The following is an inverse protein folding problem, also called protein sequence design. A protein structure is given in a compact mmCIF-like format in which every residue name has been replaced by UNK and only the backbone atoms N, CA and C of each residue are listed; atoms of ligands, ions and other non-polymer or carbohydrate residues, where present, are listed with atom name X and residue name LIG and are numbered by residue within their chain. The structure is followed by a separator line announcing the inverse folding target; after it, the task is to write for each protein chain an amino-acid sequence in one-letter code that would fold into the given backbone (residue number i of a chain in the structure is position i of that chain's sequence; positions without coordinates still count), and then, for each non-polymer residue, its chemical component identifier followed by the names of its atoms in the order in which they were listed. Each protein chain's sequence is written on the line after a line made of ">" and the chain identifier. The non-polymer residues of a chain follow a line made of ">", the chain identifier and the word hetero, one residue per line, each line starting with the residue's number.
data_IF_863030270486
#
_entry.id   IF_863030270486
#
_cell.length_a   1.000
_cell.length_b   1.000
_cell.length_c   1.000
_cell.angle_alpha   90.00
_cell.angle_beta   90.00
_cell.angle_gamma   90.00
#
_symmetry.space_group_name_H-M   'P 1'
#
loop_
_entity.id
_entity.type
_entity.pdbx_description
1 polymer ?
#
# COMPACT_ATOMS: atom_id res chain seq x y z
N UNK A 1 -5.93 -0.82 11.94
CA UNK A 1 -5.94 0.13 10.62
C UNK A 1 -5.77 1.42 11.68
N UNK A 2 -6.77 1.99 12.92
CA UNK A 2 -6.42 3.47 12.99
C UNK A 2 -4.60 4.21 13.37
N UNK A 3 -3.95 3.15 13.83
CA UNK A 3 -2.82 3.47 14.37
C UNK A 3 -1.75 3.62 13.14
N UNK A 4 -2.59 2.69 12.06
CA UNK A 4 -1.40 2.36 11.02
C UNK A 4 -1.61 3.92 10.06
N UNK A 5 -3.01 4.41 9.94
CA UNK A 5 -3.68 5.08 9.12
C UNK A 5 -3.00 6.64 9.72
N UNK A 6 -2.92 6.72 11.13
CA UNK A 6 -2.42 8.11 11.68
C UNK A 6 -0.45 7.90 11.24
N UNK A 7 -0.05 7.00 11.28
CA UNK A 7 1.02 6.95 11.30
C UNK A 7 1.49 7.04 9.53
N UNK A 8 0.72 6.84 8.93
CA UNK A 8 0.93 7.22 7.07
C UNK A 8 0.21 8.74 6.74
N UNK A 9 -0.40 8.66 7.67
CA UNK A 9 -0.87 10.95 7.37
C UNK A 9 -0.13 11.42 8.35
N UNK A 10 0.97 11.18 8.80
CA UNK A 10 1.85 11.53 9.60
C UNK A 10 3.39 11.88 8.66
N UNK A 11 3.66 10.70 7.49
CA UNK A 11 4.58 10.94 6.87
C UNK A 11 4.56 12.26 6.03
N UNK A 12 6.23 12.28 5.94
CA UNK A 12 6.25 13.40 5.33
C UNK A 12 7.48 13.42 4.08
N UNK A 13 6.71 13.19 2.97
CA UNK A 13 7.12 13.52 1.64
C UNK A 13 8.42 14.80 1.37
N UNK A 14 9.30 14.85 0.75
CA UNK A 14 10.36 15.47 0.39
C UNK A 14 11.81 15.27 -0.05
N UNK A 15 11.90 16.40 -0.81
CA UNK A 15 13.86 15.96 -1.08
C UNK A 15 14.41 15.71 -0.52
N UNK A 16 15.55 14.67 -1.15
CA UNK A 16 16.83 13.96 -0.21
C UNK A 16 17.74 14.42 0.73
N UNK A 17 17.67 16.29 0.12
CA UNK A 17 18.53 16.69 1.14
C UNK A 17 17.37 17.55 2.16
N UNK A 18 16.76 17.15 2.87
CA UNK A 18 16.22 18.00 3.94
C UNK A 18 15.96 16.53 5.13
N UNK A 19 16.82 16.86 5.70
CA UNK A 19 17.22 16.14 7.27
C UNK A 19 15.51 15.84 7.45
N UNK A 20 14.31 16.29 7.16
CA UNK A 20 12.80 15.98 8.02
C UNK A 20 12.31 15.06 6.89
N UNK A 21 12.49 14.89 6.04
CA UNK A 21 11.72 14.26 4.70
C UNK A 21 12.00 12.85 5.37
N UNK A 22 10.80 12.03 4.93
CA UNK A 22 10.57 10.64 5.64
C UNK A 22 10.74 9.71 4.00
N UNK A 23 10.09 10.52 3.16
CA UNK A 23 9.91 9.47 1.90
C UNK A 23 10.32 10.77 0.77
N UNK A 24 11.11 9.76 -0.30
CA UNK A 24 11.55 10.15 -1.36
C UNK A 24 10.43 10.21 -2.77
N UNK A 25 10.59 11.39 -3.74
CA UNK A 25 9.31 10.76 -4.80
C UNK A 25 9.45 9.80 -5.53
N UNK A 26 8.77 10.06 -6.06
CA UNK A 26 8.54 8.54 -7.46
C UNK A 26 9.55 8.93 -8.31
N UNK A 27 10.01 7.97 -9.52
CA UNK A 27 11.14 8.68 -10.89
C UNK A 27 10.51 9.29 -11.41
N UNK A 28 9.11 9.50 -11.61
CA UNK A 28 8.94 10.22 -12.57
C UNK A 28 7.42 10.75 -12.46
N UNK A 29 6.63 11.81 -13.01
CA UNK A 29 5.37 12.45 -13.05
C UNK A 29 4.53 11.63 -13.65
N UNK A 30 5.01 10.74 -14.82
CA UNK A 30 3.74 9.44 -15.27
C UNK A 30 3.78 8.23 -14.21
N UNK A 31 4.61 8.35 -13.47
CA UNK A 31 4.75 7.12 -12.38
C UNK A 31 3.30 7.65 -11.15
N UNK A 32 3.81 9.15 -10.94
CA UNK A 32 2.26 9.38 -10.19
C UNK A 32 0.91 9.22 -10.76
N UNK A 33 1.08 9.81 -11.60
CA UNK A 33 -0.06 9.75 -12.51
C UNK A 33 -1.00 8.27 -12.73
N UNK A 34 -0.06 7.44 -12.85
CA UNK A 34 0.24 5.41 -12.77
C UNK A 34 -0.49 5.47 -11.95
N UNK A 35 0.01 5.41 -10.54
CA UNK A 35 -0.36 5.01 -9.51
C UNK A 35 -1.73 5.63 -8.76
N UNK A 36 -2.08 7.00 -9.24
CA UNK A 36 -3.19 7.53 -8.71
C UNK A 36 -3.91 7.34 -9.44
N UNK A 37 -4.29 6.86 -10.65
CA UNK A 37 -4.79 6.20 -11.77
C UNK A 37 -5.32 5.04 -11.01
N UNK A 38 -4.44 4.20 -10.32
CA UNK A 38 -4.69 2.68 -10.46
C UNK A 38 -5.69 2.79 -8.79
N UNK A 39 -5.21 3.90 -7.91
CA UNK A 39 -6.11 4.20 -6.56
C UNK A 39 -7.09 4.63 -6.87
N UNK A 40 -8.07 5.51 -7.73
CA UNK A 40 -9.03 6.28 -8.49
C UNK A 40 -9.82 4.92 -9.05
N UNK A 41 -9.59 4.23 -9.71
CA UNK A 41 -9.75 3.06 -10.33
C UNK A 41 -10.16 2.19 -9.48
N UNK A 42 -9.09 1.84 -8.47
CA UNK A 42 -9.86 0.93 -7.32
C UNK A 42 -10.65 1.48 -6.05
N UNK A 43 -10.90 2.44 -6.21
CA UNK A 43 -12.14 3.52 -5.11
C UNK A 43 -13.36 3.41 -5.97
N UNK A 44 -13.44 3.72 -7.21
CA UNK A 44 -14.98 3.74 -8.32
C UNK A 44 -15.07 2.15 -8.10
N UNK A 45 -14.56 0.96 -7.83
CA UNK A 45 -14.51 -0.56 -8.11
C UNK A 45 -14.51 -0.83 -6.51
N UNK A 46 -15.22 0.28 -5.50
CA UNK A 46 -15.50 -0.36 -4.19
C UNK A 46 -14.91 -0.72 -3.28
N UNK A 47 -13.62 -0.58 -3.33
CA UNK A 47 -12.57 -0.23 -2.38
C UNK A 47 -12.60 1.30 -1.52
N UNK A 48 -12.69 1.13 -0.31
CA UNK A 48 -12.05 2.37 0.78
C UNK A 48 -11.60 2.75 0.98
N UNK A 49 -11.17 4.02 0.74
CA UNK A 49 -9.68 4.78 1.48
C UNK A 49 -10.02 4.66 3.07
N UNK A 50 -8.78 4.46 3.98
CA UNK A 50 -8.75 4.73 5.14
C UNK A 50 -7.61 5.76 4.79
N UNK A 51 -6.89 5.81 4.28
CA UNK A 51 -5.25 6.93 4.05
C UNK A 51 -5.74 7.57 2.38
N UNK A 52 -6.04 8.49 1.93
CA UNK A 52 -6.10 8.95 0.70
C UNK A 52 -4.94 10.24 0.95
N UNK A 53 -3.56 9.67 0.65
CA UNK A 53 -2.60 10.48 0.18
C UNK A 53 -2.64 11.63 -1.02
N UNK A 54 -2.52 10.70 -2.41
CA UNK A 54 -2.36 11.11 -3.83
C UNK A 54 -1.01 11.94 -3.63
N UNK A 55 -1.47 12.31 -5.36
CA UNK A 55 0.26 13.33 -5.91
C UNK A 55 0.38 14.77 -4.32
N UNK A 56 1.22 14.89 -4.14
CA UNK A 56 1.74 16.29 -3.36
C UNK A 56 1.00 17.52 -4.49
N UNK A 57 0.16 17.96 -3.32
CA UNK A 57 -0.17 19.53 -4.14
C UNK A 57 0.80 20.77 -3.43
N UNK A 58 1.23 20.58 -2.74
CA UNK A 58 2.54 21.28 -1.62
C UNK A 58 3.14 22.09 -2.40
N UNK A 59 3.26 23.55 -3.19
CA UNK A 59 4.13 24.31 -3.74
C UNK A 59 5.22 23.78 -3.77
N UNK A 60 6.17 23.76 -2.50
CA UNK A 60 7.52 23.29 -2.73
C UNK A 60 7.90 21.61 -3.29
N UNK A 61 6.75 20.72 -3.38
CA UNK A 61 7.08 19.58 -4.02
C UNK A 61 6.11 19.61 -5.14
N UNK A 62 5.42 20.13 -5.76
CA UNK A 62 4.34 20.41 -6.89
C UNK A 62 5.54 20.30 -8.10
N UNK A 63 6.99 20.63 -8.08
CA UNK A 63 7.49 20.67 -9.24
C UNK A 63 7.67 19.17 -9.18
N UNK A 64 8.03 18.25 -8.78
CA UNK A 64 8.64 17.14 -8.38
C UNK A 64 7.72 15.83 -8.88
N UNK A 65 7.85 14.48 -8.71
CA UNK A 65 6.87 13.57 -8.56
C UNK A 65 6.62 13.06 -7.39
N UNK A 66 6.16 13.85 -6.29
CA UNK A 66 5.87 13.40 -4.87
C UNK A 66 4.66 13.07 -4.61
N UNK A 67 4.36 11.99 -3.75
CA UNK A 67 3.19 11.34 -3.56
C UNK A 67 3.16 10.84 -1.87
N UNK A 68 1.72 11.23 -1.41
CA UNK A 68 1.88 11.04 -0.17
C UNK A 68 1.18 9.62 -0.16
N UNK A 69 1.57 8.56 1.01
CA UNK A 69 1.11 7.86 0.92
C UNK A 69 -1.03 6.97 1.70
N UNK A 70 -1.00 6.40 0.11
CA UNK A 70 -2.47 5.96 0.25
C UNK A 70 -2.63 4.20 1.15
N UNK A 71 -3.92 4.01 1.84
CA UNK A 71 -4.48 3.13 2.32
C UNK A 71 -5.96 2.31 2.19
N UNK A 72 -6.16 1.58 1.29
CA UNK A 72 -7.04 1.09 0.86
C UNK A 72 -7.41 -0.18 1.70
N UNK A 73 -8.62 0.09 2.23
CA UNK A 73 -9.49 -1.49 2.27
C UNK A 73 -10.09 -1.87 1.21
N UNK A 74 -9.49 -3.19 0.98
CA UNK A 74 -10.44 -4.09 0.01
C UNK A 74 -11.16 -5.09 0.43
N UNK A 75 -12.12 -5.56 -0.01
CA UNK A 75 -12.62 -6.85 0.14
C UNK A 75 -12.90 -7.98 -1.02
N UNK A 76 -12.71 -7.54 -2.25
CA UNK A 76 -12.37 -8.12 -3.33
C UNK A 76 -11.43 -8.50 -3.80
N UNK A 77 -10.66 -9.48 -3.61
CA UNK A 77 -9.21 -9.80 -4.03
C UNK A 77 -8.58 -9.76 -5.41
N UNK A 78 -10.13 -9.75 -6.35
CA UNK A 78 -10.20 -9.85 -7.84
C UNK A 78 -9.98 -8.53 -8.27
N UNK A 79 -10.01 -7.49 -7.60
CA UNK A 79 -9.95 -6.10 -8.03
C UNK A 79 -7.79 -6.22 -8.38
N UNK A 80 -7.93 -5.05 -9.49
CA UNK A 80 -6.39 -4.96 -9.96
C UNK A 80 -5.54 -4.54 -8.74
N UNK A 81 -6.07 -3.30 -8.05
CA UNK A 81 -4.88 -2.73 -7.27
C UNK A 81 -4.54 -3.85 -6.19
N UNK A 82 -5.23 -5.14 -5.91
CA UNK A 82 -4.37 -6.15 -5.01
C UNK A 82 -3.91 -7.06 -5.93
N UNK A 83 -4.32 -7.30 -7.13
CA UNK A 83 -3.41 -8.28 -8.37
C UNK A 83 -2.71 -7.88 -9.11
N UNK A 84 -2.26 -6.41 -9.34
CA UNK A 84 -1.28 -6.34 -10.23
C UNK A 84 -0.20 -5.11 -8.88
N UNK A 85 1.02 -4.77 -9.32
CA UNK A 85 2.56 -4.39 -8.78
C UNK A 85 1.94 -2.71 -9.51
N UNK A 86 1.76 -2.37 -8.04
CA UNK A 86 1.13 -0.64 -7.93
C UNK A 86 2.74 0.08 -8.11
N UNK A 87 3.53 -0.51 -7.67
CA UNK A 87 4.94 -0.05 -7.51
C UNK A 87 4.91 1.35 -7.15
N UNK A 88 4.38 1.98 -6.47
CA UNK A 88 4.03 3.09 -5.43
C UNK A 88 3.93 2.82 -3.65
N UNK A 89 3.60 4.22 -3.09
CA UNK A 89 3.60 4.46 -1.65
C UNK A 89 1.95 3.77 -1.59
N UNK A 90 1.33 2.74 -1.64
CA UNK A 90 0.11 2.75 -1.39
C UNK A 90 0.16 0.89 -1.02
N UNK A 91 -1.03 0.61 0.07
CA UNK A 91 -0.94 -0.62 0.49
C UNK A 91 -2.39 -0.84 0.50
N UNK A 92 -2.74 -2.20 0.29
CA UNK A 92 -3.67 -2.33 0.70
C UNK A 92 -3.75 -3.68 1.54
N UNK A 93 -5.20 -3.43 2.08
CA UNK A 93 -5.66 -4.11 3.70
C UNK A 93 -6.76 -5.00 3.11
N UNK A 94 -6.63 -6.21 3.91
CA UNK A 94 -7.64 -7.38 3.41
C UNK A 94 -7.80 -8.02 5.17
N UNK A 95 -9.12 -8.48 5.61
CA UNK A 95 -9.65 -9.01 6.68
C UNK A 95 -9.71 -10.04 6.45
N UNK A 96 -9.31 -11.36 7.43
CA UNK A 96 -9.58 -12.31 7.10
C UNK A 96 -10.07 -13.06 8.37
N UNK A 97 -10.42 -14.14 8.73
CA UNK A 97 -10.89 -15.05 10.16
C UNK A 97 -10.21 -16.16 10.38
N UNK A 98 -9.64 -16.69 9.24
CA UNK A 98 -8.48 -18.53 9.38
C UNK A 98 -7.22 -18.04 8.86
N UNK A 99 -6.26 -19.01 9.39
CA UNK A 99 -4.91 -18.96 8.93
C UNK A 99 -4.66 -19.38 7.39
N UNK A 100 -5.96 -20.52 6.85
CA UNK A 100 -6.51 -21.29 5.73
C UNK A 100 -6.61 -20.44 5.09
N UNK A 101 -7.72 -19.14 5.25
CA UNK A 101 -8.00 -18.12 4.11
C UNK A 101 -6.93 -17.09 4.25
N UNK A 102 -5.84 -16.58 5.04
CA UNK A 102 -4.74 -15.78 5.22
C UNK A 102 -4.01 -16.35 3.90
N UNK A 103 -3.89 -17.81 4.43
CA UNK A 103 -2.69 -18.45 3.10
C UNK A 103 -3.13 -18.54 1.83
N UNK A 104 -4.30 -18.83 1.45
CA UNK A 104 -5.27 -18.83 0.38
C UNK A 104 -5.30 -17.21 -0.63
N UNK A 105 -5.48 -16.53 0.59
CA UNK A 105 -5.35 -15.25 -0.04
C UNK A 105 -4.02 -14.65 -0.59
N UNK A 106 -2.99 -14.57 1.10
CA UNK A 106 -1.65 -14.36 0.01
C UNK A 106 -1.07 -15.64 -1.15
N UNK A 107 -1.86 -16.43 -1.59
CA UNK A 107 -1.16 -17.11 -2.46
C UNK A 107 -2.24 -17.17 -3.77
N UNK A 108 -3.26 -15.98 -3.39
CA UNK A 108 -4.01 -16.10 -4.61
C UNK A 108 -3.49 -14.78 -5.72
N UNK A 109 -2.08 -15.03 -6.10
CA UNK A 109 -1.42 -14.06 -6.86
C UNK A 109 -0.45 -14.42 -8.05
N UNK A 110 -0.08 -14.16 -8.97
CA UNK A 110 0.54 -14.41 -10.22
C UNK A 110 1.92 -14.36 -9.47
N UNK A 111 2.29 -13.66 -8.24
CA UNK A 111 3.83 -12.83 -7.84
C UNK A 111 4.04 -14.26 -6.94
N UNK A 112 5.37 -14.38 -6.16
CA UNK A 112 5.56 -15.02 -5.22
C UNK A 112 7.24 -14.87 -4.86
N UNK A 113 7.42 -13.20 -5.12
CA UNK A 113 9.06 -12.88 -3.97
C UNK A 113 9.13 -12.98 -2.57
N UNK A 114 8.35 -12.45 -1.82
CA UNK A 114 8.38 -12.69 -0.48
C UNK A 114 7.44 -12.41 0.36
N UNK A 115 7.00 -12.85 1.41
CA UNK A 115 6.06 -12.61 2.52
C UNK A 115 6.51 -12.52 3.85
N UNK A 116 5.74 -11.76 4.64
CA UNK A 116 5.99 -11.50 6.42
C UNK A 116 5.41 -12.16 6.91
N UNK A 117 4.90 -13.11 8.14
CA UNK A 117 3.95 -13.51 8.83
C UNK A 117 4.55 -13.12 10.42
N UNK A 118 3.19 -11.91 10.96
CA UNK A 118 3.65 -11.56 12.16
C UNK A 118 2.83 -12.36 13.16
N UNK A 119 3.34 -12.82 14.27
CA UNK A 119 2.51 -13.68 15.15
C UNK A 119 3.02 -13.64 16.31
N UNK A 120 2.17 -13.42 17.87
CA UNK A 120 2.91 -13.90 18.85
C UNK A 120 2.72 -15.25 19.36
N UNK A 121 2.32 -16.23 18.31
CA UNK A 121 2.73 -17.83 18.46
C UNK A 121 3.61 -18.17 17.82
N UNK A 122 5.08 -18.76 18.14
CA UNK A 122 6.34 -18.81 17.58
C UNK A 122 6.00 -19.99 16.72
N UNK A 123 4.72 -20.82 16.64
CA UNK A 123 4.67 -22.24 15.35
C UNK A 123 3.94 -21.54 14.55
N UNK A 124 3.09 -20.40 14.67
CA UNK A 124 1.97 -20.00 13.43
C UNK A 124 3.07 -19.38 12.40
N UNK A 125 4.30 -18.80 12.19
CA UNK A 125 4.97 -18.31 11.35
C UNK A 125 5.72 -19.73 11.16
N UNK A 126 6.00 -20.72 11.41
CA UNK A 126 6.46 -21.83 10.82
C UNK A 126 5.76 -22.62 9.98
N UNK A 127 4.45 -22.73 10.61
CA UNK A 127 3.19 -23.37 9.70
C UNK A 127 3.23 -22.80 8.58
N UNK A 128 2.49 -21.69 8.63
CA UNK A 128 2.32 -20.61 7.41
C UNK A 128 3.54 -20.51 6.40
N UNK A 129 4.85 -20.37 6.61
CA UNK A 129 5.75 -20.05 5.68
C UNK A 129 6.24 -21.28 5.30
N UNK A 130 5.52 -22.61 5.39
CA UNK A 130 5.86 -23.94 4.91
C UNK A 130 4.09 -24.17 3.69
N UNK A 131 3.63 -23.39 3.89
CA UNK A 131 2.44 -23.80 2.83
C UNK A 131 2.85 -22.78 1.36
#
# INVERSE_FOLDING_TARGET
>A
TAALAARLESVRPGPAADPESQMGPLIDKASVARVDGAVEAALAAGAKAIVRGGPSTAPELAGGAFYHPTLLSVSDSSLPIVQEETFGPVQTIQVFDTEEEAIALANDSEYGLSACVWSQDVNRPMRVARQ
#
